data_IF_026306628642
#
_entry.id   IF_026306628642
#
_cell.length_a   1.000
_cell.length_b   1.000
_cell.length_c   1.000
_cell.angle_alpha   90.00
_cell.angle_beta   90.00
_cell.angle_gamma   90.00
#
_symmetry.space_group_name_H-M   'P 1'
#
loop_
_entity.id
_entity.type
_entity.pdbx_description
1 polymer ?
#
# COMPACT_ATOMS: atom_id res chain seq x y z
N UNK A 1 9.42 7.39 -10.46
CA UNK A 1 8.29 7.31 -9.73
C UNK A 1 7.27 7.78 -10.19
N UNK A 2 6.27 6.90 -10.52
CA UNK A 2 4.71 7.53 -10.98
C UNK A 2 3.61 7.15 -10.55
N UNK A 3 3.03 8.00 -9.90
CA UNK A 3 1.89 8.63 -8.85
C UNK A 3 0.49 8.15 -10.10
N UNK A 4 -0.03 6.65 -9.41
CA UNK A 4 -0.65 6.27 -9.94
C UNK A 4 -2.38 6.84 -8.76
N UNK A 5 -3.34 8.12 -9.47
CA UNK A 5 -4.44 8.47 -8.87
C UNK A 5 -5.23 7.58 -9.33
N UNK A 6 -6.25 6.78 -8.63
CA UNK A 6 -7.18 5.92 -8.97
C UNK A 6 -8.43 7.04 -9.20
N UNK A 7 -9.16 7.13 -11.01
CA UNK A 7 -9.97 7.81 -11.44
C UNK A 7 -11.85 6.81 -10.82
N UNK A 8 -11.40 5.34 -10.54
CA UNK A 8 -12.38 4.64 -10.88
C UNK A 8 -13.37 4.91 -9.41
N UNK A 9 -14.94 4.83 -9.78
CA UNK A 9 -15.75 5.83 -8.90
C UNK A 9 -16.29 4.71 -7.92
N UNK A 10 -15.72 3.71 -7.31
CA UNK A 10 -16.34 3.05 -6.65
C UNK A 10 -15.31 3.34 -5.57
N UNK A 11 -14.03 3.61 -5.67
CA UNK A 11 -12.74 3.83 -4.89
C UNK A 11 -12.93 5.45 -4.55
N UNK A 12 -13.73 6.48 -5.31
CA UNK A 12 -14.30 7.48 -4.99
C UNK A 12 -15.46 7.42 -3.91
N UNK A 13 -16.47 6.77 -3.49
CA UNK A 13 -17.36 6.32 -2.90
C UNK A 13 -16.86 5.60 -1.87
N UNK A 14 -16.15 4.58 -1.66
CA UNK A 14 -15.63 4.02 -0.55
C UNK A 14 -14.65 5.02 -0.12
N UNK A 15 -13.55 5.87 -0.52
CA UNK A 15 -13.27 6.98 -0.02
C UNK A 15 -13.68 8.20 0.69
N UNK A 16 -14.70 8.65 0.17
CA UNK A 16 -16.43 9.43 1.26
C UNK A 16 -16.45 8.89 2.24
N UNK A 17 -16.75 7.48 2.61
CA UNK A 17 -16.87 6.61 3.57
C UNK A 17 -15.49 6.93 5.05
N UNK A 18 -14.32 6.71 4.53
CA UNK A 18 -13.24 6.71 5.15
C UNK A 18 -13.11 8.37 5.45
N UNK A 19 -13.39 9.22 4.87
CA UNK A 19 -13.45 10.60 5.06
C UNK A 19 -14.10 11.16 6.17
N UNK A 20 -15.32 10.63 6.35
CA UNK A 20 -16.73 10.78 7.03
C UNK A 20 -15.98 11.00 8.48
N UNK A 21 -15.61 11.48 9.19
CA UNK A 21 -15.95 11.47 10.46
C UNK A 21 -16.94 10.79 11.32
N UNK A 22 -17.75 10.53 10.90
CA UNK A 22 -19.05 9.98 11.88
C UNK A 22 -19.13 8.42 11.13
N UNK A 23 -18.05 7.71 10.21
CA UNK A 23 -17.95 6.35 9.90
C UNK A 23 -17.75 5.37 11.42
N UNK A 24 -18.46 4.58 11.69
CA UNK A 24 -18.10 3.56 12.77
C UNK A 24 -17.05 2.74 12.36
N UNK A 25 -16.01 2.35 13.16
CA UNK A 25 -14.89 1.72 13.04
C UNK A 25 -15.27 0.50 12.39
N UNK A 26 -16.34 -0.25 12.40
CA UNK A 26 -17.00 -1.77 11.50
C UNK A 26 -17.29 -0.97 10.22
N UNK A 27 -17.87 0.22 10.13
CA UNK A 27 -17.81 0.25 8.51
C UNK A 27 -16.72 1.37 8.01
N UNK A 28 -15.84 1.66 8.85
CA UNK A 28 -14.69 1.85 8.05
C UNK A 28 -13.68 1.08 7.64
N UNK A 29 -13.70 0.12 8.22
CA UNK A 29 -12.99 -1.14 7.76
C UNK A 29 -13.82 -1.43 6.20
N UNK A 30 -14.39 -1.45 6.67
CA UNK A 30 -16.01 -2.18 4.96
C UNK A 30 -15.15 -1.56 3.96
N UNK A 31 -15.62 0.17 4.22
CA UNK A 31 -15.01 1.13 2.93
C UNK A 31 -13.22 0.79 3.10
N UNK A 32 -12.28 0.99 3.81
CA UNK A 32 -11.16 0.48 3.53
C UNK A 32 -11.03 -0.66 3.03
N UNK A 33 -11.33 -1.94 3.40
CA UNK A 33 -11.12 -3.26 2.49
C UNK A 33 -11.21 -2.94 0.97
N UNK A 34 -12.37 -2.39 0.65
CA UNK A 34 -12.97 -2.24 -0.97
C UNK A 34 -12.02 -1.24 -1.58
N UNK A 35 -11.75 -0.01 -0.57
CA UNK A 35 -10.86 1.20 -1.62
C UNK A 35 -9.80 -0.06 -1.90
N UNK A 36 -8.93 -0.19 -0.96
CA UNK A 36 -7.85 -1.24 -1.04
C UNK A 36 -7.84 -2.17 -2.03
N UNK A 37 -8.94 -3.07 -1.91
CA UNK A 37 -8.81 -4.14 -3.25
C UNK A 37 -9.25 -3.43 -4.65
N UNK A 38 -9.48 -1.97 -4.70
CA UNK A 38 -9.69 -1.86 -6.39
C UNK A 38 -8.65 -1.17 -6.79
N UNK A 39 -7.29 -0.66 -5.21
CA UNK A 39 -5.99 -0.32 -5.90
C UNK A 39 -4.73 -1.31 -5.67
N UNK A 40 -5.12 -2.58 -5.45
CA UNK A 40 -5.10 -3.65 -5.21
C UNK A 40 -4.69 -4.22 -7.16
N UNK A 41 -5.69 -4.22 -7.54
CA UNK A 41 -6.63 -4.81 -8.95
C UNK A 41 -5.33 -3.75 -9.58
N UNK A 42 -5.63 -2.04 -9.33
CA UNK A 42 -5.04 -1.27 -10.50
C UNK A 42 -3.26 -1.71 -10.33
N UNK A 43 -2.52 -2.02 -8.93
CA UNK A 43 -1.21 -1.99 -8.92
C UNK A 43 -0.77 -3.32 -9.16
N UNK A 44 -1.47 -3.97 -9.76
CA UNK A 44 -1.15 -5.87 -10.04
C UNK A 44 -1.34 -5.85 -11.47
N UNK A 45 -2.15 -4.72 -12.00
CA UNK A 45 -2.84 -5.01 -13.77
C UNK A 45 -1.60 -5.43 -14.96
N UNK A 46 -0.35 -4.96 -14.54
CA UNK A 46 0.75 -5.36 -15.31
C UNK A 46 1.75 -5.98 -15.05
N UNK A 47 1.36 -7.12 -14.11
CA UNK A 47 2.40 -8.12 -13.48
C UNK A 47 2.93 -9.16 -14.38
N UNK A 48 3.81 -9.35 -14.59
CA UNK A 48 4.68 -10.31 -15.32
C UNK A 48 4.04 -11.63 -15.59
N UNK A 49 3.25 -12.28 -16.51
CA UNK A 49 2.78 -13.42 -17.20
C UNK A 49 3.26 -14.33 -18.02
N UNK A 50 3.34 -15.46 -17.54
CA UNK A 50 3.66 -16.93 -18.12
C UNK A 50 2.80 -17.10 -19.37
N UNK A 51 2.92 -17.48 -20.25
CA UNK A 51 1.74 -18.08 -20.94
C UNK A 51 2.09 -19.92 -21.27
N UNK A 52 0.50 -20.51 -20.96
CA UNK A 52 0.68 -22.25 -21.27
C UNK A 52 -0.35 -22.10 -21.80
N UNK A 53 -0.62 -23.53 -21.24
CA UNK A 53 -2.05 -24.45 -21.57
C UNK A 53 -2.81 -25.05 -19.77
N UNK A 54 -4.01 -25.16 -20.21
CA UNK A 54 -4.26 -25.81 -18.73
C UNK A 54 -5.23 -26.89 -19.73
N UNK A 55 -5.90 -28.28 -18.91
CA UNK A 55 -6.52 -28.95 -19.48
C UNK A 55 -8.21 -28.99 -18.61
N UNK A 56 -9.07 -28.33 -19.40
CA UNK A 56 -10.37 -28.38 -19.36
C UNK A 56 -10.96 -29.25 -18.74
N UNK A 57 -12.31 -29.79 -18.22
CA UNK A 57 -13.07 -31.02 -18.12
C UNK A 57 -13.09 -31.22 -19.88
N UNK A 58 -12.94 -30.44 -21.01
CA UNK A 58 -13.95 -30.76 -21.90
C UNK A 58 -12.89 -30.70 -23.36
N UNK A 59 -11.36 -29.68 -23.05
CA UNK A 59 -10.33 -29.55 -23.84
C UNK A 59 -9.36 -28.70 -23.14
N UNK A 60 -8.18 -29.28 -24.16
CA UNK A 60 -6.80 -28.61 -23.63
C UNK A 60 -7.28 -26.70 -23.90
N UNK A 61 -7.26 -25.98 -23.42
CA UNK A 61 -7.22 -24.12 -23.78
C UNK A 61 -5.85 -23.64 -23.33
N UNK A 62 -5.89 -22.33 -23.87
CA UNK A 62 -4.53 -21.79 -23.47
C UNK A 62 -5.24 -20.84 -22.17
N UNK A 63 -3.78 -20.48 -21.08
CA UNK A 63 -3.65 -19.98 -20.49
C UNK A 63 -2.56 -19.59 -19.91
N UNK A 64 -2.81 -18.47 -19.30
CA UNK A 64 -1.93 -17.50 -18.26
C UNK A 64 -1.51 -17.64 -16.93
N UNK A 65 -0.40 -17.22 -16.64
CA UNK A 65 -0.32 -17.56 -15.02
C UNK A 65 0.91 -16.26 -14.71
N UNK A 66 0.62 -16.11 -13.45
CA UNK A 66 1.77 -15.13 -13.02
C UNK A 66 3.08 -15.36 -12.69
N UNK A 67 4.41 -15.02 -13.37
CA UNK A 67 5.39 -15.23 -13.62
C UNK A 67 6.12 -14.86 -12.18
N UNK A 68 6.09 -14.27 -11.41
CA UNK A 68 6.65 -13.40 -10.86
C UNK A 68 5.98 -13.08 -9.12
N UNK A 69 6.94 -13.90 -8.49
CA UNK A 69 6.02 -13.71 -6.91
C UNK A 69 6.31 -12.42 -6.30
N UNK A 70 5.16 -12.09 -5.58
CA UNK A 70 4.62 -10.83 -4.88
C UNK A 70 4.99 -11.00 -3.46
N UNK A 71 5.79 -9.82 -2.92
CA UNK A 71 5.60 -9.85 -1.49
C UNK A 71 4.94 -8.70 -0.53
N UNK A 72 4.03 -8.61 0.29
CA UNK A 72 3.08 -7.45 0.48
C UNK A 72 4.19 -7.62 1.94
N UNK A 73 4.27 -6.27 2.40
CA UNK A 73 5.10 -5.59 3.14
C UNK A 73 4.53 -4.40 3.67
N UNK A 74 3.37 -4.71 4.82
CA UNK A 74 2.80 -4.03 5.37
C UNK A 74 3.29 -2.92 6.26
N UNK A 75 3.86 -1.59 6.29
CA UNK A 75 4.39 -1.18 8.03
C UNK A 75 2.92 -0.66 8.89
N UNK A 76 4.36 -1.43 10.48
CA UNK A 76 3.43 -1.95 11.08
C UNK A 76 3.03 -0.52 11.61
N UNK A 77 1.67 -0.07 12.17
CA UNK A 77 0.64 -0.66 12.94
C UNK A 77 -0.59 -0.86 11.66
N UNK A 78 -0.72 0.35 10.98
CA UNK A 78 -1.44 0.81 10.19
C UNK A 78 -1.84 0.21 8.85
N UNK A 79 -0.20 -0.49 8.03
CA UNK A 79 -0.65 -1.26 7.04
C UNK A 79 -0.89 -2.37 6.93
N UNK A 80 -1.06 -2.96 8.25
CA UNK A 80 -2.23 -4.26 8.57
C UNK A 80 -3.58 -4.17 7.82
N UNK A 81 -4.12 -2.85 7.97
CA UNK A 81 -5.43 -2.58 7.53
C UNK A 81 -5.27 -3.31 6.03
N UNK A 82 -4.12 -2.94 5.64
CA UNK A 82 -4.21 -3.24 3.93
C UNK A 82 -3.89 -4.75 3.16
N UNK A 83 -3.60 -5.72 4.63
CA UNK A 83 -2.72 -7.44 4.12
C UNK A 83 -3.99 -8.12 4.09
N UNK A 84 -5.13 -7.58 4.26
CA UNK A 84 -6.41 -8.73 4.83
C UNK A 84 -6.85 -9.10 2.73
N UNK A 85 -6.86 -7.64 2.06
CA UNK A 85 -7.03 -7.79 1.17
C UNK A 85 -6.37 -8.03 -0.16
N UNK A 86 -5.21 -8.12 0.11
CA UNK A 86 -4.14 -8.51 -0.53
C UNK A 86 -3.95 -10.32 -0.33
N UNK A 87 -3.63 -10.73 0.80
CA UNK A 87 -4.01 -12.34 1.44
C UNK A 87 -5.34 -13.02 0.03
N UNK A 88 -6.29 -12.16 0.04
CA UNK A 88 -7.57 -12.47 -0.41
C UNK A 88 -7.38 -12.54 -2.14
N UNK A 89 -6.71 -11.37 -2.28
CA UNK A 89 -6.32 -11.35 -4.41
C UNK A 89 -5.32 -12.36 -4.43
N UNK A 90 -4.01 -12.34 -3.77
CA UNK A 90 -2.82 -13.19 -4.02
C UNK A 90 -2.66 -13.90 -3.03
N UNK A 91 -3.68 -15.76 -3.20
CA UNK A 91 -3.35 -16.53 -1.88
C UNK A 91 -1.97 -16.99 -2.01
N UNK A 92 -1.30 -17.08 -2.68
CA UNK A 92 0.42 -17.05 -2.96
C UNK A 92 1.42 -16.07 -2.41
N UNK A 93 0.92 -14.84 -2.21
CA UNK A 93 2.14 -13.77 -1.63
C UNK A 93 2.71 -14.55 -0.50
N UNK A 94 3.75 -14.11 -0.41
CA UNK A 94 4.71 -13.92 1.01
C UNK A 94 4.84 -13.05 1.48
N UNK A 95 4.61 -12.92 2.87
CA UNK A 95 4.88 -11.55 3.69
C UNK A 95 5.97 -11.36 4.44
N UNK A 96 6.36 -9.86 4.75
CA UNK A 96 7.59 -9.57 5.18
C UNK A 96 6.80 -8.32 6.12
N UNK A 97 7.52 -7.90 7.31
CA UNK A 97 6.95 -6.80 8.29
C UNK A 97 7.91 -5.82 8.22
N UNK A 98 7.76 -4.24 8.29
CA UNK A 98 8.58 -3.68 8.84
C UNK A 98 7.89 -2.75 9.50
N UNK A 99 8.58 -2.54 11.20
CA UNK A 99 7.94 -1.63 11.76
C UNK A 99 8.75 -0.32 12.52
N UNK A 100 8.04 0.70 12.41
CA UNK A 100 8.35 2.11 12.26
C UNK A 100 7.49 2.78 13.48
N UNK A 101 8.03 3.29 14.23
CA UNK A 101 7.57 4.37 15.34
C UNK A 101 8.10 5.62 14.86
N UNK A 102 7.30 6.67 15.03
CA UNK A 102 7.76 7.97 15.38
C UNK A 102 8.45 8.58 16.67
N UNK A 103 9.57 8.78 17.05
CA UNK A 103 10.00 9.16 18.02
C UNK A 103 9.39 10.62 18.29
N UNK A 104 8.98 10.86 19.17
CA UNK A 104 7.74 12.07 19.90
C UNK A 104 8.74 13.43 20.09
N UNK A 105 10.18 13.31 19.90
CA UNK A 105 10.64 14.59 20.12
C UNK A 105 11.60 14.77 19.08
N UNK A 106 12.19 14.18 18.48
CA UNK A 106 12.89 14.39 16.60
C UNK A 106 11.77 14.06 15.62
N UNK A 107 10.42 13.85 15.79
CA UNK A 107 9.70 13.10 14.48
C UNK A 107 10.43 12.42 13.70
N UNK A 108 11.37 11.73 13.67
CA UNK A 108 12.24 11.21 12.70
C UNK A 108 11.53 9.22 13.13
N UNK A 109 11.82 8.70 11.62
CA UNK A 109 11.11 7.37 11.84
C UNK A 109 12.29 6.07 12.47
N UNK A 110 11.62 5.42 13.37
CA UNK A 110 12.91 4.44 14.01
C UNK A 110 12.49 3.34 13.62
N UNK A 111 13.27 2.59 13.35
CA UNK A 111 12.62 0.90 12.76
C UNK A 111 12.92 0.31 14.43
N UNK A 112 11.82 -0.06 14.85
CA UNK A 112 11.68 -0.74 15.98
C UNK A 112 11.46 -2.86 15.43
N UNK A 113 11.36 -3.26 14.37
CA UNK A 113 10.93 -4.68 13.67
C UNK A 113 11.41 -4.49 12.38
N UNK A 114 12.25 -5.42 11.71
CA UNK A 114 12.20 -5.47 10.37
C UNK A 114 12.73 -7.48 10.45
N UNK A 115 11.63 -7.84 9.46
CA UNK A 115 11.41 -9.31 9.04
C UNK A 115 10.74 -9.40 7.41
N UNK A 116 11.96 -8.99 6.77
CA UNK A 116 11.81 -9.36 5.15
C UNK A 116 12.16 -10.45 4.40
N UNK A 117 11.52 -11.26 3.85
CA UNK A 117 12.57 -12.31 3.30
C UNK A 117 13.45 -11.89 1.89
N UNK A 118 14.01 -12.54 1.61
CA UNK A 118 14.90 -12.40 0.28
C UNK A 118 14.06 -11.87 -0.87
N UNK A 119 14.25 -10.55 -0.96
CA UNK A 119 13.32 -9.91 -2.50
C UNK A 119 14.64 -10.02 -4.06
N UNK A 120 14.98 -10.06 -3.81
CA UNK A 120 15.73 -10.23 -5.17
C UNK A 120 14.89 -11.62 -6.44
N UNK A 121 14.47 -10.85 -6.89
CA UNK A 121 13.91 -11.35 -8.27
C UNK A 121 12.22 -11.53 -7.94
N UNK A 122 11.56 -10.55 -7.05
CA UNK A 122 10.42 -10.85 -6.56
C UNK A 122 9.83 -9.38 -6.49
N UNK A 123 8.27 -9.19 -6.49
CA UNK A 123 8.01 -7.84 -6.88
C UNK A 123 7.22 -7.41 -5.43
N UNK A 124 7.83 -6.59 -4.71
CA UNK A 124 7.59 -5.98 -3.00
C UNK A 124 6.40 -5.17 -3.52
N UNK A 125 5.54 -5.27 -2.58
CA UNK A 125 4.29 -4.50 -2.30
C UNK A 125 4.55 -3.63 -1.08
N UNK A 126 4.79 -2.62 -1.14
CA UNK A 126 4.68 -1.67 0.15
C UNK A 126 3.34 -1.10 0.51
N UNK A 127 2.96 -1.85 1.72
CA UNK A 127 1.15 -1.25 2.50
C UNK A 127 1.27 -0.92 3.34
N UNK A 128 1.09 0.89 3.46
CA UNK A 128 1.18 2.12 3.97
C UNK A 128 -0.08 3.02 3.76
N UNK A 129 -1.46 3.25 4.22
CA UNK A 129 -2.86 3.62 4.41
C UNK A 129 -2.29 5.28 3.82
N UNK A 130 -1.04 5.46 4.57
CA UNK A 130 -1.07 7.13 4.51
C UNK A 130 0.13 7.69 4.53
N UNK A 131 0.26 8.27 2.78
CA UNK A 131 1.85 8.83 2.60
C UNK A 131 1.63 10.51 2.81
N UNK A 132 2.13 10.71 4.18
CA UNK A 132 1.73 12.29 4.84
C UNK A 132 3.33 12.59 4.36
N UNK A 133 3.83 12.79 5.54
CA UNK A 133 5.52 13.23 4.90
C UNK A 133 6.30 12.54 4.17
N UNK A 134 6.59 11.11 4.00
CA UNK A 134 6.89 10.28 3.24
C UNK A 134 8.14 9.60 3.86
N UNK A 135 8.37 10.28 5.33
CA UNK A 135 9.77 9.55 5.72
C UNK A 135 9.47 8.45 6.14
N UNK A 136 8.54 7.94 6.61
CA UNK A 136 8.33 6.20 6.50
C UNK A 136 8.16 5.49 5.87
N UNK A 137 7.67 6.04 5.09
CA UNK A 137 7.82 5.13 3.29
C UNK A 137 9.08 5.01 2.67
N UNK A 138 10.02 5.93 2.71
CA UNK A 138 11.26 6.35 1.90
C UNK A 138 12.24 5.61 2.82
N UNK A 139 12.19 5.73 4.17
CA UNK A 139 12.95 4.60 5.07
C UNK A 139 12.82 2.79 4.83
N UNK A 140 11.34 2.49 4.78
CA UNK A 140 10.88 0.93 4.22
C UNK A 140 11.00 1.03 3.24
N UNK A 141 11.66 1.74 2.24
CA UNK A 141 11.78 1.33 0.62
C UNK A 141 13.32 1.21 0.40
N UNK A 142 13.85 1.95 1.09
CA UNK A 142 15.22 1.97 1.32
C UNK A 142 15.58 0.26 2.00
N UNK A 143 15.12 -0.51 3.39
CA UNK A 143 15.35 -1.53 3.41
C UNK A 143 14.43 -2.38 2.51
N UNK A 144 13.64 -2.10 2.09
CA UNK A 144 13.36 -3.29 0.90
C UNK A 144 14.12 -3.07 -0.05
N UNK A 145 14.80 -1.96 -0.39
CA UNK A 145 16.04 -1.98 -1.68
C UNK A 145 17.25 -2.88 -0.78
N UNK A 146 17.25 -2.62 0.24
CA UNK A 146 19.11 -3.50 0.82
C UNK A 146 18.62 -4.72 1.02
N UNK A 147 17.35 -5.07 0.88
CA UNK A 147 17.25 -6.63 0.76
C UNK A 147 16.84 -7.43 -0.59
N UNK A 148 17.22 -6.46 -1.76
CA UNK A 148 17.39 -6.81 -2.80
C UNK A 148 16.15 -6.85 -3.78
N UNK A 149 14.93 -5.91 -3.15
CA UNK A 149 13.52 -5.69 -4.10
C UNK A 149 14.16 -4.37 -4.90
N UNK A 150 13.22 -5.03 -6.00
CA UNK A 150 13.28 -4.03 -7.45
C UNK A 150 11.82 -3.84 -7.94
N UNK A 151 11.50 -2.91 -8.34
CA UNK A 151 9.96 -2.73 -8.81
C UNK A 151 8.77 -2.56 -8.07
N UNK A 152 9.40 -1.89 -6.80
CA UNK A 152 8.45 -1.79 -5.89
C UNK A 152 7.79 -1.24 -6.36
N UNK A 153 6.09 -1.55 -5.91
CA UNK A 153 4.81 -0.81 -5.93
C UNK A 153 4.40 -0.43 -4.28
N UNK A 154 3.94 1.18 -4.32
CA UNK A 154 3.22 1.24 -3.12
C UNK A 154 1.94 1.50 -3.13
N UNK A 155 1.25 0.85 -2.16
CA UNK A 155 -0.40 0.85 -2.05
C UNK A 155 -0.66 1.58 -0.79
N UNK A 156 -1.02 3.21 -1.18
CA UNK A 156 -1.64 4.14 0.03
C UNK A 156 -3.05 4.55 -0.32
N UNK A 157 -3.56 4.94 0.89
CA UNK A 157 -5.52 5.49 0.02
C UNK A 157 -5.55 6.49 0.19
N UNK A 158 -4.60 8.04 0.88
CA UNK A 158 -4.21 8.90 0.56
C UNK A 158 -3.14 9.46 0.80
N UNK A 159 -2.39 10.47 -0.25
CA UNK A 159 -1.18 10.86 -0.04
C UNK A 159 -1.16 12.70 -0.19
N UNK A 160 -0.08 13.02 0.93
CA UNK A 160 0.08 14.65 -0.02
C UNK A 160 1.23 14.86 -0.57
N UNK A 161 1.21 16.01 -1.00
CA UNK A 161 2.25 16.37 -2.39
C UNK A 161 3.67 16.40 -1.62
N UNK A 162 3.92 16.62 -0.62
CA UNK A 162 5.27 16.31 0.48
C UNK A 162 5.76 15.47 0.59
N UNK A 163 4.82 14.43 0.85
CA UNK A 163 5.21 13.32 0.49
C UNK A 163 5.90 12.08 -0.70
N UNK A 164 5.03 12.86 -1.63
CA UNK A 164 5.03 12.29 -3.02
C UNK A 164 6.37 12.87 -3.12
N UNK A 165 6.77 14.31 -3.12
CA UNK A 165 7.94 14.85 -3.40
C UNK A 165 8.88 14.21 -2.87
N UNK A 166 9.21 13.57 -1.61
CA UNK A 166 10.27 12.78 -0.95
C UNK A 166 9.99 11.50 -1.52
N UNK A 167 9.35 10.51 -1.89
CA UNK A 167 9.19 9.62 -2.36
C UNK A 167 10.15 9.89 -4.17
N UNK A 168 9.50 10.76 -4.55
CA UNK A 168 10.22 11.44 -6.16
C UNK A 168 12.04 11.70 -6.16
N UNK A 169 12.04 12.27 -5.06
CA UNK A 169 13.40 13.04 -4.32
C UNK A 169 14.25 11.16 -4.48
N UNK A 170 13.59 10.24 -3.72
CA UNK A 170 14.52 9.12 -3.10
C UNK A 170 14.53 7.96 -3.11
N UNK A 171 13.54 7.79 -4.27
CA UNK A 171 12.97 6.35 -4.80
C UNK A 171 12.23 6.98 -5.94
N UNK A 172 12.46 7.64 -7.12
CA UNK A 172 12.11 7.60 -8.26
C UNK A 172 11.92 6.30 -9.28
N UNK A 173 12.14 4.73 -8.85
CA UNK A 173 12.07 4.05 -8.96
C UNK A 173 10.60 3.03 -8.89
N UNK A 174 9.96 3.35 -7.69
CA UNK A 174 9.12 2.98 -6.94
C UNK A 174 7.40 3.85 -7.77
N UNK A 175 6.22 2.54 -7.80
CA UNK A 175 5.22 3.13 -8.47
C UNK A 175 4.22 3.23 -7.10
N UNK A 176 3.44 4.24 -6.91
CA UNK A 176 2.80 4.86 -5.83
C UNK A 176 1.13 4.98 -6.41
N UNK A 177 0.76 4.01 -5.45
CA UNK A 177 -1.34 3.97 -5.86
C UNK A 177 -1.86 4.33 -4.97
N UNK A 178 -3.02 5.05 -5.15
CA UNK A 178 -3.59 5.97 -4.26
C UNK A 178 -4.43 6.47 -4.77
N UNK A 179 -5.50 6.59 -3.31
CA UNK A 179 -7.48 6.67 -3.90
C UNK A 179 -7.28 8.61 -4.11
N UNK A 180 -6.35 9.26 -3.56
CA UNK A 180 -6.71 10.42 -3.57
C UNK A 180 -4.80 10.76 -3.49
N UNK A 181 -4.73 12.26 -4.37
CA UNK A 181 -3.65 12.53 -3.59
C UNK A 181 -4.25 14.48 -2.80
N UNK A 182 -3.99 14.44 -1.62
CA UNK A 182 -4.54 15.57 -1.34
C UNK A 182 -3.96 17.12 -1.04
N UNK A 183 -4.46 17.80 -0.73
CA UNK A 183 -4.03 19.40 -0.57
C UNK A 183 -2.74 19.82 -0.31
N UNK A 184 -2.59 19.14 0.82
CA UNK A 184 -0.93 19.60 1.84
C UNK A 184 -1.35 18.69 3.43
N UNK A 185 -0.16 19.21 3.87
CA UNK A 185 0.24 18.45 5.61
C UNK A 185 -0.22 20.18 6.19
N UNK A 186 -1.32 19.50 7.59
CA UNK A 186 -1.12 20.40 8.35
C UNK A 186 -0.08 20.59 9.65
N UNK A 187 0.34 21.45 10.49
CA UNK A 187 1.32 21.87 11.30
C UNK A 187 1.98 20.70 12.13
N UNK A 188 0.92 19.74 12.46
CA UNK A 188 0.98 18.04 13.22
C UNK A 188 1.07 17.36 11.90
N UNK A 189 1.11 18.04 10.89
CA UNK A 189 1.89 16.69 9.20
C UNK A 189 0.07 15.59 9.54
N UNK A 190 -0.61 16.16 9.81
CA UNK A 190 -1.76 15.48 9.12
C UNK A 190 -1.81 15.65 7.64
N UNK A 191 -2.58 14.94 6.87
CA UNK A 191 -2.97 15.11 5.61
C UNK A 191 -4.51 15.94 5.74
N UNK A 192 -4.55 16.97 4.81
CA UNK A 192 -5.76 18.00 4.96
C UNK A 192 -6.41 17.65 3.44
N UNK A 193 -7.83 17.34 3.19
CA UNK A 193 -8.51 17.11 3.93
C UNK A 193 -8.24 16.00 5.11
N UNK A 194 -7.72 15.27 4.05
CA UNK A 194 -7.22 13.77 4.74
C UNK A 194 -8.38 12.94 5.12
N UNK A 195 -8.20 12.05 6.15
CA UNK A 195 -9.17 10.87 6.64
C UNK A 195 -9.13 10.66 8.41
N UNK A 196 -8.18 11.59 9.17
CA UNK A 196 -7.36 11.46 10.34
C UNK A 196 -6.49 10.32 10.47
N UNK A 197 -6.46 9.54 11.39
CA UNK A 197 -5.34 8.54 11.75
C UNK A 197 -6.12 7.47 11.48
N UNK A 198 -5.68 6.85 10.27
CA UNK A 198 -6.42 5.50 9.63
C UNK A 198 -6.14 4.79 10.32
N UNK A 199 -5.44 4.10 11.61
CA UNK A 199 -5.11 2.84 12.23
C UNK A 199 -6.13 3.09 13.79
N UNK A 200 -6.22 4.56 13.97
CA UNK A 200 -7.07 4.15 15.11
C UNK A 200 -8.24 4.18 14.81
N UNK A 201 -9.18 4.72 13.63
CA UNK A 201 -9.69 4.32 12.89
C UNK A 201 -10.51 3.08 12.72
N UNK A 202 -9.45 2.32 11.87
CA UNK A 202 -9.68 1.22 11.84
C UNK A 202 -9.77 0.35 12.83
N UNK A 203 -9.07 0.53 13.82
CA UNK A 203 -8.32 -0.20 15.03
C UNK A 203 -9.39 -0.18 16.49
N UNK A 204 -10.28 0.90 16.45
CA UNK A 204 -11.00 1.89 17.11
C UNK A 204 -10.22 2.19 18.70
N UNK A 205 -9.27 2.72 18.60
CA UNK A 205 -7.92 3.05 19.50
C UNK A 205 -8.38 4.78 19.96
N UNK A 206 -8.77 5.44 18.87
CA UNK A 206 -8.81 7.23 19.17
C UNK A 206 -10.04 7.17 19.88
#
# INVERSE_FOLDING_TARGET
>A
MTLHVSKHPLVADGLRGLRDSKTPPEEFRVHARNVITMLLYEATADLPVRRGKVQTPLAEADAIELETEVVAIPVLRAGLGLLAPVLELLPRVSVGYIGLERDEETAVARIYYNKLPKLKGKIPLLLDPMLATGGSAAQALDMIKAAGGQNTRMVCIVAAPEGVKVLQERHPEVDVYTAALDERLNDKAYIVPGLGDFGDRLFGTG
#
